data_IF_426099312673
#
_entry.id   IF_426099312673
#
_cell.length_a   1.000
_cell.length_b   1.000
_cell.length_c   1.000
_cell.angle_alpha   90.00
_cell.angle_beta   90.00
_cell.angle_gamma   90.00
#
_symmetry.space_group_name_H-M   'P 1'
#
loop_
_entity.id
_entity.type
_entity.pdbx_description
1 polymer ?
#
# COMPACT_ATOMS: atom_id res chain seq x y z
N UNK A 1 4.43 -2.56 -19.20
CA UNK A 1 4.43 -2.93 -17.41
C UNK A 1 3.61 -1.94 -17.28
N UNK A 2 2.09 -1.05 -16.80
CA UNK A 2 2.03 -0.44 -15.59
C UNK A 2 2.36 -0.99 -14.58
N UNK A 3 3.29 -0.61 -13.41
CA UNK A 3 3.70 -0.40 -12.49
C UNK A 3 2.04 -0.48 -11.58
N UNK A 4 2.38 -1.26 -10.45
CA UNK A 4 1.18 -1.18 -9.37
C UNK A 4 1.75 0.12 -8.46
N UNK A 5 0.49 0.77 -8.28
CA UNK A 5 0.73 1.70 -7.87
C UNK A 5 0.56 1.72 -6.37
N UNK A 6 1.15 1.95 -5.26
CA UNK A 6 0.97 1.82 -3.95
C UNK A 6 -0.27 2.67 -3.07
N UNK A 7 -1.32 1.71 -2.35
CA UNK A 7 -2.07 2.27 -1.66
C UNK A 7 -1.42 3.31 -0.71
N UNK A 8 -1.99 4.52 -1.11
CA UNK A 8 -1.74 5.60 -0.45
C UNK A 8 -2.90 6.02 0.43
N UNK A 9 -2.83 7.19 1.77
CA UNK A 9 -3.68 7.56 2.55
C UNK A 9 -3.79 8.65 1.92
N UNK A 10 -3.28 9.34 1.19
CA UNK A 10 -3.76 10.41 0.36
C UNK A 10 -4.03 10.73 -0.87
N UNK A 11 -4.88 11.41 -1.18
CA UNK A 11 -5.26 12.04 -2.46
C UNK A 11 -4.00 12.43 -3.68
N UNK A 12 -3.90 11.92 -4.16
CA UNK A 12 -3.65 12.55 -5.42
C UNK A 12 -3.99 14.11 -6.34
N UNK A 13 -3.30 15.12 -6.45
CA UNK A 13 -3.75 15.92 -6.86
C UNK A 13 -4.31 15.82 -8.52
N UNK A 14 -3.94 14.82 -9.16
CA UNK A 14 -3.96 14.52 -10.21
C UNK A 14 -5.16 13.65 -10.38
N UNK A 15 -5.36 12.70 -9.09
CA UNK A 15 -6.82 12.01 -8.92
C UNK A 15 -8.06 12.98 -9.12
N UNK A 16 -8.97 12.30 -9.98
CA UNK A 16 -10.02 12.39 -10.79
C UNK A 16 -11.25 12.07 -9.14
N UNK A 17 -11.85 13.15 -8.95
CA UNK A 17 -13.09 12.75 -7.80
C UNK A 17 -13.06 11.68 -7.50
N UNK A 18 -13.63 10.81 -9.14
CA UNK A 18 -14.29 9.59 -9.02
C UNK A 18 -13.21 8.47 -8.04
N UNK A 19 -11.92 8.89 -7.79
CA UNK A 19 -11.40 7.46 -7.24
C UNK A 19 -11.22 8.04 -5.54
N UNK A 20 -11.71 9.04 -5.13
CA UNK A 20 -12.17 9.35 -3.94
C UNK A 20 -13.57 8.46 -3.37
N UNK A 21 -14.45 8.75 -4.51
CA UNK A 21 -15.15 8.07 -4.03
C UNK A 21 -15.50 6.43 -3.94
N UNK A 22 -14.66 6.08 -4.71
CA UNK A 22 -14.39 4.34 -4.84
C UNK A 22 -14.16 4.66 -3.56
N UNK A 23 -12.81 4.69 -3.36
CA UNK A 23 -12.04 4.59 -1.55
C UNK A 23 -13.14 4.46 -0.74
N UNK A 24 -13.68 5.45 -0.64
CA UNK A 24 -15.20 6.14 0.53
C UNK A 24 -15.77 5.20 0.41
N UNK A 25 -16.57 4.65 -0.50
CA UNK A 25 -17.96 3.54 -0.81
C UNK A 25 -17.19 2.29 -0.36
N UNK A 26 -16.15 1.65 -1.02
CA UNK A 26 -15.42 0.67 -0.57
C UNK A 26 -15.13 0.60 0.67
N UNK A 27 -14.42 1.18 1.52
CA UNK A 27 -14.90 1.46 3.01
C UNK A 27 -15.43 1.70 3.48
N UNK A 28 -16.78 2.14 3.03
CA UNK A 28 -18.10 2.14 4.13
C UNK A 28 -18.40 0.85 4.11
N UNK A 29 -18.87 0.42 2.68
CA UNK A 29 -19.27 -1.17 2.44
C UNK A 29 -18.65 -2.10 3.01
N UNK A 30 -17.31 -2.28 3.61
CA UNK A 30 -16.40 -3.03 4.59
C UNK A 30 -16.89 -2.80 5.79
N UNK A 31 -16.59 -1.62 6.34
CA UNK A 31 -16.74 -1.41 7.60
C UNK A 31 -18.51 -1.94 7.87
N UNK A 32 -19.51 -1.18 7.09
CA UNK A 32 -20.53 -2.64 7.46
C UNK A 32 -20.99 -3.23 7.67
N UNK A 33 -19.70 -4.20 6.72
CA UNK A 33 -19.65 -5.84 6.44
C UNK A 33 -21.15 -5.78 5.06
N UNK A 34 -21.09 -5.04 4.53
CA UNK A 34 -21.95 -5.32 3.27
C UNK A 34 -21.39 -5.96 1.98
N UNK A 35 -21.10 -7.47 2.23
CA UNK A 35 -20.26 -7.31 1.21
C UNK A 35 -21.07 -7.94 -0.09
N UNK A 36 -22.14 -8.28 -0.14
CA UNK A 36 -22.83 -8.30 -1.22
C UNK A 36 -22.79 -7.17 -2.02
N UNK A 37 -23.04 -5.56 -1.80
CA UNK A 37 -22.96 -5.19 -2.33
C UNK A 37 -21.34 -4.18 -2.92
N UNK A 38 -20.65 -4.44 -1.59
CA UNK A 38 -18.99 -4.64 -2.17
C UNK A 38 -18.70 -5.28 -3.35
N UNK A 39 -18.69 -6.66 -3.13
CA UNK A 39 -18.46 -7.43 -4.29
C UNK A 39 -19.22 -6.53 -6.00
N UNK A 40 -20.53 -6.14 -5.98
CA UNK A 40 -21.25 -5.79 -6.93
C UNK A 40 -20.61 -4.22 -7.40
N UNK A 41 -20.06 -3.66 -6.11
CA UNK A 41 -19.49 -2.75 -6.82
C UNK A 41 -18.02 -2.66 -7.48
N UNK A 42 -17.28 -3.46 -6.72
CA UNK A 42 -16.17 -3.78 -7.36
C UNK A 42 -15.76 -4.42 -8.74
N UNK A 43 -16.97 -4.90 -9.02
CA UNK A 43 -17.58 -5.21 -10.84
C UNK A 43 -17.54 -4.09 -11.47
N UNK A 44 -18.10 -2.97 -11.33
CA UNK A 44 -18.30 -1.43 -11.93
C UNK A 44 -16.52 -1.12 -12.35
N UNK A 45 -16.34 -0.63 -13.38
CA UNK A 45 -15.48 0.56 -13.60
C UNK A 45 -16.15 1.85 -13.92
N UNK A 46 -15.25 2.88 -13.37
CA UNK A 46 -15.51 4.36 -13.97
C UNK A 46 -15.37 4.52 -15.51
N UNK A 47 -15.85 5.67 -16.10
CA UNK A 47 -15.80 6.43 -17.28
C UNK A 47 -14.79 6.31 -18.12
N UNK A 48 -13.73 6.80 -17.03
CA UNK A 48 -12.21 6.87 -16.90
C UNK A 48 -11.72 5.42 -17.67
N UNK A 49 -12.14 4.19 -17.35
CA UNK A 49 -11.99 2.68 -17.46
C UNK A 49 -10.82 2.48 -16.14
N UNK A 50 -11.40 2.96 -15.03
CA UNK A 50 -10.83 2.63 -13.91
C UNK A 50 -11.40 1.59 -13.26
N UNK A 51 -10.76 0.16 -12.69
CA UNK A 51 -11.61 -0.46 -12.38
C UNK A 51 -11.67 -0.68 -10.50
N UNK A 52 -12.30 -0.51 -9.93
CA UNK A 52 -13.16 -0.06 -8.90
C UNK A 52 -12.25 -1.22 -7.88
N UNK A 53 -12.25 -2.42 -8.72
CA UNK A 53 -11.05 -3.85 -7.88
C UNK A 53 -9.41 -3.31 -7.65
N UNK A 54 -9.32 -2.67 -8.74
CA UNK A 54 -7.71 -1.99 -8.69
C UNK A 54 -7.73 -1.30 -7.13
N UNK A 55 -8.46 -0.88 -6.61
CA UNK A 55 -8.31 -0.14 -5.19
C UNK A 55 -8.46 -0.55 -3.84
N UNK A 56 -8.69 -2.31 -3.85
CA UNK A 56 -8.90 -3.16 -3.20
C UNK A 56 -7.59 -3.10 -1.87
N UNK A 57 -6.83 -2.93 -1.83
CA UNK A 57 -5.75 -2.10 -0.96
C UNK A 57 -5.79 -0.88 -0.20
N UNK A 58 -6.64 0.00 -0.67
CA UNK A 58 -6.86 1.06 -0.18
C UNK A 58 -7.40 1.55 1.12
N UNK A 59 -6.82 2.27 1.97
CA UNK A 59 -7.68 2.55 3.30
C UNK A 59 -8.30 3.80 3.34
N UNK A 60 -9.03 4.23 4.04
CA UNK A 60 -9.84 5.36 4.05
C UNK A 60 -8.72 6.30 4.16
N UNK A 61 -9.29 7.70 3.22
CA UNK A 61 -8.37 9.00 3.58
C UNK A 61 -8.91 9.54 4.62
N UNK A 62 -8.00 10.15 4.93
CA UNK A 62 -8.11 10.77 6.43
C UNK A 62 -9.06 12.08 5.76
N UNK A 63 -10.12 12.37 6.78
CA UNK A 63 -10.99 13.47 6.38
C UNK A 63 -10.28 15.18 5.95
N UNK A 64 -9.04 15.43 6.92
CA UNK A 64 -8.35 16.31 6.91
C UNK A 64 -6.62 16.19 6.94
N UNK A 65 -5.80 16.85 6.81
CA UNK A 65 -4.34 16.26 6.91
C UNK A 65 -4.20 16.40 8.56
N UNK A 66 -4.68 16.92 9.22
CA UNK A 66 -4.17 16.97 10.55
C UNK A 66 -5.08 15.32 11.60
N UNK A 67 -5.84 14.62 10.52
CA UNK A 67 -6.65 13.01 11.39
C UNK A 67 -5.47 12.65 10.71
N UNK A 68 -4.92 11.46 11.70
CA UNK A 68 -4.06 10.32 11.79
C UNK A 68 -4.75 9.22 10.70
N UNK A 69 -4.43 8.93 9.90
CA UNK A 69 -4.64 7.32 8.63
C UNK A 69 -4.70 6.66 9.94
N UNK A 70 -5.99 5.62 9.88
CA UNK A 70 -5.89 4.51 10.22
C UNK A 70 -5.14 2.81 9.82
N UNK A 71 -5.13 3.29 8.01
CA UNK A 71 -4.85 2.02 7.65
C UNK A 71 -5.14 1.21 7.34
N UNK A 72 -6.38 1.29 7.66
CA UNK A 72 -7.08 -0.38 7.38
C UNK A 72 -8.35 -0.31 6.18
N UNK A 73 -7.57 -1.74 5.41
CA UNK A 73 -8.10 -2.13 4.12
C UNK A 73 -9.36 -2.78 4.48
N UNK A 74 -10.00 -3.37 3.44
CA UNK A 74 -11.55 -4.50 3.39
C UNK A 74 -10.73 -5.50 3.89
N UNK A 75 -9.84 -5.92 3.61
CA UNK A 75 -9.59 -7.33 4.35
C UNK A 75 -9.20 -7.31 5.91
N UNK A 76 -8.38 -6.12 6.74
CA UNK A 76 -8.97 -5.50 7.97
C UNK A 76 -10.11 -5.95 8.12
N UNK A 77 -10.90 -4.86 7.25
CA UNK A 77 -12.81 -5.20 8.34
C UNK A 77 -13.31 -6.18 7.94
N UNK A 78 -13.32 -7.16 6.91
CA UNK A 78 -13.14 -8.80 7.07
C UNK A 78 -13.02 -9.17 8.55
N UNK A 79 -11.44 -8.90 8.83
CA UNK A 79 -11.40 -9.81 10.00
C UNK A 79 -12.11 -8.90 11.40
N UNK A 80 -11.93 -8.01 11.37
CA UNK A 80 -13.22 -7.03 12.66
C UNK A 80 -14.27 -7.73 12.58
N UNK A 81 -14.98 -7.98 11.44
CA UNK A 81 -16.47 -8.41 11.28
C UNK A 81 -16.47 -9.99 11.77
N UNK A 82 -14.90 -10.67 11.62
CA UNK A 82 -15.86 -12.15 11.38
C UNK A 82 -15.93 -12.78 10.46
N UNK A 83 -15.83 -11.97 9.06
CA UNK A 83 -16.17 -12.27 8.15
C UNK A 83 -16.39 -13.97 7.81
N UNK A 84 -17.16 -14.40 6.89
CA UNK A 84 -17.63 -15.97 6.56
C UNK A 84 -15.96 -16.16 5.63
N UNK A 85 -15.11 -17.00 6.01
CA UNK A 85 -14.33 -17.51 5.20
C UNK A 85 -14.70 -17.28 3.64
N UNK A 86 -15.53 -17.85 2.64
CA UNK A 86 -15.60 -16.94 1.55
C UNK A 86 -15.62 -16.06 1.18
N UNK A 87 -15.86 -14.88 1.83
CA UNK A 87 -15.64 -13.80 2.05
C UNK A 87 -14.39 -13.12 1.75
N UNK A 88 -13.12 -13.83 2.90
CA UNK A 88 -12.07 -13.45 3.09
C UNK A 88 -11.60 -13.88 1.81
N UNK A 89 -11.80 -15.28 1.27
CA UNK A 89 -11.07 -15.91 -0.09
C UNK A 89 -11.10 -14.78 -1.10
N UNK A 90 -12.95 -14.46 -1.99
CA UNK A 90 -13.15 -13.56 -2.51
C UNK A 90 -12.35 -12.13 -2.65
N UNK A 91 -12.01 -11.01 -1.21
CA UNK A 91 -11.20 -10.28 -1.27
C UNK A 91 -9.88 -10.96 -1.54
N UNK A 92 -9.29 -11.97 -1.20
CA UNK A 92 -7.63 -12.77 -1.47
C UNK A 92 -7.85 -12.65 -3.30
N UNK A 93 -8.42 -13.35 -3.81
CA UNK A 93 -8.54 -13.59 -5.17
C UNK A 93 -8.69 -12.28 -6.17
N UNK A 94 -9.50 -11.55 -5.33
CA UNK A 94 -8.95 -9.90 -6.29
C UNK A 94 -7.91 -8.91 -5.94
N UNK A 95 -6.76 -9.83 -5.06
CA UNK A 95 -5.48 -8.90 -4.92
C UNK A 95 -5.72 -8.40 -3.25
N UNK A 96 -6.12 -8.60 -2.43
CA UNK A 96 -6.30 -8.06 -1.29
C UNK A 96 -4.55 -8.57 -0.31
N UNK A 97 -4.20 -7.87 0.20
CA UNK A 97 -2.68 -7.87 0.62
C UNK A 97 -2.77 -8.50 2.38
N UNK A 98 -1.69 -9.85 2.24
CA UNK A 98 -2.15 -10.24 3.56
C UNK A 98 -1.00 -9.47 4.33
N UNK A 99 -0.20 -8.86 3.72
CA UNK A 99 0.93 -8.13 4.36
C UNK A 99 0.63 -6.46 4.96
N UNK A 100 0.01 -5.72 4.28
CA UNK A 100 -0.37 -4.68 4.44
C UNK A 100 -0.62 -4.96 6.47
N UNK A 101 -0.10 -3.66 6.79
CA UNK A 101 -0.97 -3.45 8.77
C UNK A 101 -1.01 -2.32 8.34
N UNK A 102 -2.05 -2.25 9.66
CA UNK A 102 -2.87 -0.96 9.78
C UNK A 102 -2.03 -0.34 10.60
N UNK A 103 -2.60 0.94 11.32
CA UNK A 103 -1.58 2.57 11.59
C UNK A 103 -0.80 1.79 13.07
N UNK A 104 -1.64 0.52 13.65
CA UNK A 104 -1.84 0.06 15.24
C UNK A 104 -0.32 -0.95 14.92
N UNK A 105 0.08 -1.52 13.59
CA UNK A 105 1.27 -2.39 13.19
C UNK A 105 0.67 -4.26 12.48
N UNK A 106 -0.58 -4.18 12.70
CA UNK A 106 -1.45 -5.57 12.84
C UNK A 106 -1.54 -5.47 11.42
N UNK A 107 -1.92 -6.77 11.01
CA UNK A 107 -2.04 -7.21 9.52
C UNK A 107 -3.58 -7.77 9.58
N UNK A 108 -4.32 -8.09 8.62
CA UNK A 108 -5.17 -8.68 8.94
C UNK A 108 -5.28 -9.95 9.75
N UNK A 109 -4.29 -10.86 9.53
CA UNK A 109 -4.17 -12.32 10.15
C UNK A 109 -4.22 -11.76 11.82
N UNK A 110 -3.33 -11.20 11.89
CA UNK A 110 -3.47 -10.79 13.68
C UNK A 110 -4.68 -10.18 14.12
N UNK A 111 -5.09 -9.48 13.48
CA UNK A 111 -6.85 -8.69 13.91
C UNK A 111 -7.66 -10.12 13.97
N UNK A 112 -7.40 -10.89 12.55
CA UNK A 112 -8.33 -12.59 12.68
C UNK A 112 -8.32 -13.47 13.90
N UNK A 113 -6.34 -13.39 14.38
CA UNK A 113 -6.38 -14.20 15.39
C UNK A 113 -6.97 -13.60 16.76
N UNK A 114 -6.38 -12.25 16.95
CA UNK A 114 -7.18 -11.56 17.90
C UNK A 114 -8.90 -11.76 18.26
N UNK A 115 -9.52 -11.84 17.09
CA UNK A 115 -11.11 -11.85 16.74
C UNK A 115 -11.09 -13.62 16.75
N UNK A 116 -10.23 -14.50 17.23
CA UNK A 116 -10.82 -16.24 17.36
C UNK A 116 -11.73 -16.39 16.06
N UNK A 117 -11.26 -16.16 15.07
CA UNK A 117 -11.48 -16.90 13.96
C UNK A 117 -11.04 -18.20 13.53
N UNK A 118 -12.07 -18.70 13.00
CA UNK A 118 -11.83 -20.49 12.96
C UNK A 118 -10.21 -20.57 12.41
N UNK A 119 -9.99 -21.63 12.25
CA UNK A 119 -8.33 -22.15 11.60
C UNK A 119 -7.55 -21.92 10.88
N UNK A 120 -8.65 -22.80 9.62
CA UNK A 120 -9.18 -22.66 7.97
C UNK A 120 -9.45 -21.49 7.97
N UNK A 121 -9.93 -20.19 8.52
CA UNK A 121 -9.64 -19.06 7.70
C UNK A 121 -8.13 -18.13 8.47
N UNK A 122 -7.46 -18.35 9.30
CA UNK A 122 -6.07 -18.23 10.10
C UNK A 122 -5.20 -18.52 8.60
N UNK A 123 -5.47 -19.61 8.43
CA UNK A 123 -4.60 -20.23 7.40
C UNK A 123 -4.42 -19.89 6.15
N UNK A 124 -5.68 -18.95 5.33
CA UNK A 124 -5.36 -18.86 4.13
C UNK A 124 -4.95 -17.14 4.23
N UNK A 125 -5.51 -16.54 5.44
CA UNK A 125 -4.65 -15.32 6.11
C UNK A 125 -3.81 -14.79 6.09
N UNK A 126 -2.50 -16.46 6.60
CA UNK A 126 -1.54 -15.99 7.35
C UNK A 126 -0.28 -15.09 6.16
N UNK A 127 0.44 -14.26 6.34
CA UNK A 127 1.41 -13.50 5.69
C UNK A 127 2.28 -14.95 5.08
N UNK A 128 2.62 -14.97 3.88
CA UNK A 128 3.53 -15.47 3.39
C UNK A 128 4.99 -15.98 3.88
N UNK A 129 5.22 -17.37 3.70
CA UNK A 129 6.41 -17.91 4.42
C UNK A 129 7.62 -16.97 4.58
N UNK A 130 7.96 -16.77 3.36
CA UNK A 130 9.33 -16.31 2.35
C UNK A 130 9.00 -15.31 3.31
N UNK A 131 8.26 -14.47 3.47
CA UNK A 131 7.98 -13.21 4.08
C UNK A 131 8.02 -12.92 5.63
N UNK A 132 7.61 -13.79 5.93
CA UNK A 132 7.54 -13.90 7.40
C UNK A 132 8.94 -14.51 7.97
N UNK A 133 9.75 -15.32 7.48
CA UNK A 133 11.25 -15.60 7.66
C UNK A 133 12.12 -14.52 7.39
N UNK A 134 11.78 -13.18 6.47
CA UNK A 134 12.53 -12.21 6.37
C UNK A 134 12.44 -11.45 7.24
N UNK A 135 11.25 -10.79 8.24
CA UNK A 135 10.78 -9.98 8.64
C UNK A 135 11.62 -8.91 8.77
N UNK A 136 12.80 -9.19 9.57
CA UNK A 136 13.93 -8.40 9.53
C UNK A 136 14.42 -7.54 8.81
N UNK A 137 14.92 -8.25 8.04
CA UNK A 137 15.42 -7.77 6.60
C UNK A 137 14.60 -6.86 6.09
N UNK A 138 13.50 -7.33 5.92
CA UNK A 138 12.32 -6.30 5.17
C UNK A 138 12.27 -5.24 5.83
N UNK A 139 11.80 -5.27 7.41
CA UNK A 139 12.35 -3.55 8.11
C UNK A 139 13.84 -2.96 8.53
N UNK A 140 14.33 -3.73 8.02
CA UNK A 140 16.05 -2.96 7.82
C UNK A 140 16.09 -2.04 6.65
N UNK A 141 15.45 -2.86 5.42
CA UNK A 141 15.54 -2.10 3.96
C UNK A 141 14.62 -1.30 3.86
N UNK A 142 13.02 -1.56 4.68
CA UNK A 142 12.07 -0.50 4.73
C UNK A 142 12.16 0.88 5.66
N UNK A 143 13.36 0.57 6.58
CA UNK A 143 13.76 1.74 7.11
C UNK A 143 14.47 2.92 6.00
N UNK A 144 16.04 1.97 5.63
CA UNK A 144 16.55 2.59 4.97
C UNK A 144 15.65 3.42 3.11
N UNK A 145 14.50 2.78 2.76
CA UNK A 145 13.14 3.11 2.10
C UNK A 145 12.66 4.44 2.05
N UNK A 146 12.52 4.30 3.90
CA UNK A 146 11.54 5.51 4.56
C UNK A 146 13.11 6.85 4.68
N UNK A 147 14.07 6.68 4.68
CA UNK A 147 14.97 7.46 4.96
C UNK A 147 15.53 8.47 3.57
N UNK A 148 15.37 7.09 2.46
CA UNK A 148 15.10 7.60 1.19
C UNK A 148 14.39 9.01 0.68
N UNK A 149 13.22 8.27 1.17
CA UNK A 149 12.05 9.33 0.57
C UNK A 149 12.02 10.49 1.32
N UNK A 150 12.17 10.04 2.67
CA UNK A 150 11.99 11.65 3.93
C UNK A 150 13.66 12.89 3.37
N UNK A 151 14.42 11.97 2.93
CA UNK A 151 15.29 12.87 2.20
C UNK A 151 15.25 13.40 1.55
N UNK A 152 14.41 13.02 0.25
CA UNK A 152 14.15 13.75 -0.75
C UNK A 152 12.63 14.59 -0.74
N UNK A 153 11.86 14.36 0.07
CA UNK A 153 10.52 14.80 -0.40
C UNK A 153 9.79 15.09 1.32
N UNK A 154 10.46 15.14 2.17
CA UNK A 154 10.00 15.02 3.86
C UNK A 154 8.99 16.45 4.12
N UNK A 155 9.20 17.65 3.28
CA UNK A 155 8.04 18.86 3.08
C UNK A 155 6.79 18.20 2.76
N UNK A 156 6.93 17.29 1.67
CA UNK A 156 5.25 17.07 0.81
C UNK A 156 5.10 15.94 1.69
N UNK A 157 5.95 15.15 2.45
CA UNK A 157 5.33 13.98 3.21
C UNK A 157 4.37 14.51 4.59
N UNK A 158 5.45 15.24 5.39
CA UNK A 158 4.73 16.59 6.27
C UNK A 158 3.59 17.26 5.78
N UNK A 159 3.46 17.90 5.06
CA UNK A 159 2.47 18.98 4.52
C UNK A 159 0.97 17.99 4.07
N UNK A 160 1.66 16.89 3.93
CA UNK A 160 -0.04 15.69 3.37
C UNK A 160 -0.38 14.86 4.18
N UNK A 161 0.59 14.25 5.35
CA UNK A 161 0.59 13.50 6.32
C UNK A 161 0.50 12.42 5.64
N UNK A 162 1.07 11.94 4.86
CA UNK A 162 1.50 10.68 3.92
C UNK A 162 1.76 9.53 4.76
N UNK A 163 2.03 8.62 4.82
CA UNK A 163 2.23 7.38 5.66
C UNK A 163 3.26 6.69 3.99
N UNK A 164 4.52 6.31 4.47
CA UNK A 164 5.67 5.60 4.15
C UNK A 164 4.75 4.45 3.91
N UNK A 165 5.46 4.02 2.15
CA UNK A 165 5.12 2.56 1.77
C UNK A 165 5.71 1.57 2.67
N UNK A 166 5.26 0.53 3.20
CA UNK A 166 5.07 -0.92 3.62
C UNK A 166 5.54 -2.07 2.64
N UNK A 167 7.22 -2.25 2.87
CA UNK A 167 8.27 -2.83 2.04
C UNK A 167 7.81 -4.04 1.64
N UNK A 168 7.04 -4.59 2.99
CA UNK A 168 6.46 -6.15 3.14
C UNK A 168 5.68 -6.30 1.37
N UNK A 169 4.80 -4.92 1.06
CA UNK A 169 3.49 -5.07 -0.17
C UNK A 169 4.34 -5.64 -1.27
N UNK A 170 5.59 -5.30 -1.41
CA UNK A 170 6.75 -5.30 -2.78
C UNK A 170 6.95 -6.83 -2.87
N UNK A 171 7.55 -7.48 -1.46
CA UNK A 171 7.35 -8.60 -1.37
C UNK A 171 5.94 -9.52 -2.00
N UNK A 172 5.11 -9.29 -1.74
CA UNK A 172 4.00 -10.08 -1.98
C UNK A 172 3.50 -9.53 -3.40
N UNK A 173 3.33 -8.17 -3.78
CA UNK A 173 2.98 -8.07 -5.13
C UNK A 173 3.91 -7.53 -6.20
N UNK A 174 5.52 -7.02 -5.59
CA UNK A 174 6.60 -6.79 -6.69
C UNK A 174 6.31 -5.48 -7.37
N UNK A 175 7.31 -4.98 -7.53
CA UNK A 175 7.63 -3.66 -8.13
C UNK A 175 6.56 -2.89 -8.06
N UNK A 176 6.41 -1.44 -7.43
CA UNK A 176 5.24 -0.28 -7.58
C UNK A 176 5.35 0.29 -7.73
N UNK A 177 4.78 1.59 -8.01
CA UNK A 177 5.25 3.21 -7.88
C UNK A 177 4.83 3.61 -6.32
N UNK A 178 5.38 4.95 -5.65
CA UNK A 178 4.41 5.55 -4.89
C UNK A 178 4.45 6.90 -5.56
N UNK A 179 3.32 7.16 -5.38
CA UNK A 179 3.28 8.87 -5.80
C UNK A 179 3.41 10.02 -4.81
N UNK A 180 3.85 10.83 -4.95
CA UNK A 180 4.23 11.95 -3.53
C UNK A 180 3.74 13.50 -4.65
N UNK A 181 2.02 13.55 -4.28
CA UNK A 181 1.53 15.13 -4.36
C UNK A 181 2.35 16.11 -4.09
N UNK A 182 2.58 17.08 -4.92
CA UNK A 182 3.47 18.13 -5.89
C UNK A 182 4.40 17.48 -5.69
N UNK A 183 5.58 16.66 -5.71
CA UNK A 183 6.31 16.27 -6.17
C UNK A 183 6.68 15.79 -8.37
N UNK A 184 4.97 16.15 -8.67
CA UNK A 184 4.81 15.64 -10.16
C UNK A 184 5.84 14.55 -10.73
N UNK A 185 5.84 13.79 -9.63
CA UNK A 185 6.69 12.53 -9.40
C UNK A 185 6.34 11.38 -8.66
N UNK A 186 7.71 10.79 -8.17
CA UNK A 186 7.74 10.09 -6.90
C UNK A 186 8.55 8.72 -6.99
N UNK A 187 7.77 7.65 -6.66
CA UNK A 187 9.65 6.41 -5.88
C UNK A 187 8.78 4.93 -6.68
N UNK A 188 9.67 4.67 -7.83
CA UNK A 188 9.62 3.44 -8.47
C UNK A 188 10.34 2.79 -7.06
N UNK A 189 9.49 1.55 -6.84
CA UNK A 189 10.61 0.65 -5.81
C UNK A 189 10.46 -0.55 -6.01
N UNK A 190 11.60 -1.28 -6.80
CA UNK A 190 12.09 -2.81 -6.79
C UNK A 190 12.84 -3.41 -6.39
N UNK A 191 12.52 -5.11 -6.31
CA UNK A 191 13.63 -6.01 -6.02
C UNK A 191 14.36 -5.85 -6.79
N UNK A 192 15.96 -6.30 -6.18
CA UNK A 192 17.02 -7.09 -6.74
C UNK A 192 18.18 -7.85 -6.17
N UNK A 193 18.64 -8.38 -6.49
CA UNK A 193 19.84 -9.16 -5.84
C UNK A 193 20.44 -8.74 -5.01
N UNK A 194 20.73 -7.77 -4.65
CA UNK A 194 21.40 -6.92 -3.61
C UNK A 194 20.86 -6.69 -2.38
N UNK A 195 19.14 -6.42 -2.62
CA UNK A 195 18.32 -6.01 -1.87
C UNK A 195 17.30 -4.68 -2.43
N UNK A 196 16.81 -4.09 -2.69
CA UNK A 196 15.61 -2.94 -2.91
C UNK A 196 16.39 -1.77 -3.43
N UNK A 197 16.36 -1.32 -5.01
CA UNK A 197 16.26 -0.59 -5.64
C UNK A 197 15.05 0.40 -5.53
N UNK A 198 15.26 1.66 -5.62
CA UNK A 198 14.34 2.94 -5.65
C UNK A 198 15.04 3.93 -6.54
N UNK A 199 14.04 4.08 -7.32
CA UNK A 199 14.39 5.20 -8.46
C UNK A 199 12.94 6.42 -8.33
N UNK A 200 13.87 7.93 -7.94
CA UNK A 200 12.80 8.96 -8.07
C UNK A 200 13.29 9.77 -8.55
N UNK A 201 12.07 10.77 -9.34
CA UNK A 201 12.49 11.98 -10.13
C UNK A 201 11.41 13.02 -9.84
N UNK A 202 11.30 13.96 -10.49
CA UNK A 202 9.96 14.88 -10.93
C UNK A 202 10.33 15.29 -12.23
N UNK A 203 8.98 15.15 -12.85
CA UNK A 203 8.91 15.54 -14.50
C UNK A 203 9.05 16.66 -15.33
N UNK A 204 8.64 17.45 -13.84
CA UNK A 204 9.36 19.37 -14.43
C UNK A 204 10.29 19.80 -13.92
N UNK A 205 11.31 19.22 -13.18
CA UNK A 205 12.65 19.25 -12.60
C UNK A 205 14.00 18.48 -13.50
N UNK A 206 14.37 18.81 -15.06
CA UNK A 206 15.49 18.18 -15.46
C UNK A 206 16.60 18.01 -14.29
N UNK A 207 17.31 16.30 -14.56
CA UNK A 207 18.26 16.22 -14.01
C UNK A 207 18.08 15.99 -12.53
N UNK A 208 16.60 16.23 -11.78
CA UNK A 208 15.99 15.64 -10.82
C UNK A 208 16.33 14.33 -10.35
N UNK A 209 16.74 13.11 -11.26
CA UNK A 209 16.59 11.62 -11.32
C UNK A 209 17.21 11.38 -10.49
N UNK A 210 17.38 10.40 -9.33
CA UNK A 210 18.30 9.38 -8.47
C UNK A 210 17.90 7.88 -8.86
N UNK A 211 18.94 7.32 -8.01
CA UNK A 211 18.46 5.87 -8.05
C UNK A 211 19.49 5.34 -7.19
N UNK A 212 18.80 4.70 -6.23
CA UNK A 212 19.08 3.86 -5.27
C UNK A 212 19.35 2.94 -4.89
N UNK A 213 19.90 2.20 -4.51
CA UNK A 213 20.24 0.75 -3.54
C UNK A 213 20.03 0.46 -2.30
N UNK A 214 19.31 0.21 -1.72
CA UNK A 214 19.04 -0.12 -0.11
C UNK A 214 19.57 -1.84 -0.07
N UNK A 215 20.76 -1.78 0.68
CA UNK A 215 21.43 -3.17 0.92
C UNK A 215 20.02 -3.98 1.56
N UNK A 216 20.77 -5.05 1.77
CA UNK A 216 19.58 -5.95 2.87
C UNK A 216 19.75 -5.68 4.44
N UNK A 217 20.92 -4.85 4.66
CA UNK A 217 21.43 -4.48 6.43
C UNK A 217 20.54 -3.13 6.24
N UNK A 218 20.19 -2.06 5.12
CA UNK A 218 19.23 -1.27 5.02
C UNK A 218 19.72 -0.02 4.92
N UNK A 219 21.44 -0.46 4.16
CA UNK A 219 22.38 1.08 4.26
C UNK A 219 21.84 1.09 2.48
N UNK A 220 21.83 2.36 2.58
CA UNK A 220 21.50 3.38 1.65
C UNK A 220 22.43 3.92 0.36
N UNK A 221 23.15 3.62 -0.58
CA UNK A 221 23.69 3.49 -1.38
C UNK A 221 23.24 4.64 -2.92
N UNK A 222 23.76 5.73 -3.10
CA UNK A 222 23.16 6.54 -4.38
C UNK A 222 24.17 5.93 -5.63
N UNK A 223 23.42 5.01 -6.32
CA UNK A 223 24.31 4.43 -7.06
C UNK A 223 24.37 5.54 -8.84
N UNK A 224 22.95 6.30 -9.36
CA UNK A 224 23.42 6.92 -10.58
C UNK A 224 21.90 7.97 -9.73
N UNK A 225 23.01 9.55 -10.62
CA UNK A 225 21.88 10.70 -10.33
C UNK A 225 22.53 11.19 -11.35
N UNK A 226 21.09 12.50 -11.70
CA UNK A 226 21.25 13.43 -12.83
C UNK A 226 20.44 13.31 -14.10
N UNK A 227 19.60 12.13 -14.00
CA UNK A 227 18.76 11.50 -15.04
C UNK A 227 17.33 12.70 -15.24
N UNK A 228 16.50 12.22 -16.19
CA UNK A 228 15.26 12.46 -16.39
C UNK A 228 15.79 14.03 -17.45
#
# INVERSE_FOLDING_TARGET
>A
MENLDYPSNVKNPSECEEIVDIIEKMSDLSQSQNWKELFKFLDGVTEEVLKHKDYINHTRLPGDETTQPKLITPLHYASYGKAPKNIIENLLSLGASKTLKTAEGQTAYDIAVHMNMPQDTLDILQVPEDIRKNEEGIKKMEKGLHETILGRSKSLIDKHNMQLPQLSFLYEFGDFWFPIPGMYGGFHVRKCDQGVETESWCRVAGGSGQRHLIDREGNVILTEEGFV
#
